data_IF_415889960601
#
_entry.id   IF_415889960601
#
_cell.length_a   1.000
_cell.length_b   1.000
_cell.length_c   1.000
_cell.angle_alpha   90.00
_cell.angle_beta   90.00
_cell.angle_gamma   90.00
#
_symmetry.space_group_name_H-M   'P 1'
#
loop_
_entity.id
_entity.type
_entity.pdbx_description
1 polymer ?
#
# COMPACT_ATOMS: atom_id res chain seq x y z
N UNK A 1 -0.11 -23.31 -56.32
CA UNK A 1 0.13 -22.39 -55.38
C UNK A 1 -1.16 -21.80 -54.61
N UNK A 2 -1.98 -21.56 -55.27
CA UNK A 2 -3.35 -21.06 -54.43
C UNK A 2 -3.95 -21.83 -53.29
N UNK A 3 -3.83 -22.87 -53.61
CA UNK A 3 -4.21 -24.18 -52.52
C UNK A 3 -3.24 -23.97 -51.57
N UNK A 4 -1.82 -23.81 -51.46
CA UNK A 4 -1.06 -24.26 -50.78
C UNK A 4 -1.07 -23.30 -50.08
N UNK A 5 -1.39 -22.17 -50.34
CA UNK A 5 -1.31 -20.84 -49.88
C UNK A 5 -2.32 -20.76 -48.61
N UNK A 6 -3.63 -21.03 -48.79
CA UNK A 6 -4.57 -21.06 -47.98
C UNK A 6 -4.63 -22.25 -47.48
N UNK A 7 -4.27 -23.50 -47.36
CA UNK A 7 -2.95 -24.45 -46.24
C UNK A 7 -2.63 -23.63 -45.36
N UNK A 8 -1.68 -23.23 -45.65
CA UNK A 8 -0.79 -22.60 -44.60
C UNK A 8 -1.37 -21.27 -43.81
N UNK A 9 -2.16 -20.34 -43.90
CA UNK A 9 -2.98 -19.76 -43.73
C UNK A 9 -3.81 -20.25 -42.91
N UNK A 10 -4.43 -21.58 -42.72
CA UNK A 10 -5.40 -22.18 -42.27
C UNK A 10 -4.60 -22.77 -41.12
N UNK A 11 -3.51 -23.13 -41.38
CA UNK A 11 -2.66 -24.23 -40.47
C UNK A 11 -2.20 -23.07 -39.49
N UNK A 12 -2.37 -21.64 -39.67
CA UNK A 12 -1.53 -20.74 -38.85
C UNK A 12 -2.43 -19.78 -38.12
N UNK A 13 -3.48 -19.89 -38.56
CA UNK A 13 -4.93 -19.39 -37.61
C UNK A 13 -5.00 -20.28 -36.27
N UNK A 14 -4.74 -22.01 -36.84
CA UNK A 14 -4.92 -23.14 -35.79
C UNK A 14 -4.02 -22.71 -34.49
N UNK A 15 -2.68 -22.53 -34.90
CA UNK A 15 -1.63 -22.57 -34.25
C UNK A 15 -1.70 -20.90 -33.40
N UNK A 16 -2.61 -20.52 -33.64
CA UNK A 16 -2.68 -18.75 -33.12
C UNK A 16 -3.62 -19.17 -31.85
N UNK A 17 -4.52 -20.40 -32.47
CA UNK A 17 -5.38 -21.00 -30.85
C UNK A 17 -4.47 -21.61 -30.24
N UNK A 18 -3.71 -20.67 -29.53
CA UNK A 18 -2.57 -21.70 -28.48
C UNK A 18 -3.26 -22.07 -27.82
N UNK A 19 -2.62 -23.63 -27.30
CA UNK A 19 -3.14 -24.79 -26.02
C UNK A 19 -4.11 -23.61 -25.40
N UNK A 20 -5.65 -23.73 -25.61
CA UNK A 20 -6.65 -23.93 -24.60
C UNK A 20 -6.91 -24.37 -23.43
N UNK A 21 -5.76 -24.77 -23.09
CA UNK A 21 -5.06 -25.25 -21.80
C UNK A 21 -4.06 -24.63 -21.22
N UNK A 22 -3.90 -23.53 -21.67
CA UNK A 22 -3.07 -22.42 -21.09
C UNK A 22 -3.25 -21.28 -20.13
N UNK A 23 -4.38 -21.13 -20.27
CA UNK A 23 -5.72 -20.56 -19.38
C UNK A 23 -5.57 -20.85 -18.14
N UNK A 24 -5.62 -20.66 -16.77
CA UNK A 24 -5.83 -21.24 -15.86
C UNK A 24 -7.65 -21.22 -15.53
N UNK A 25 -7.57 -22.21 -14.57
CA UNK A 25 -9.52 -22.59 -14.48
C UNK A 25 -10.13 -21.13 -14.04
N UNK A 26 -10.94 -20.28 -14.08
CA UNK A 26 -11.52 -19.38 -14.00
C UNK A 26 -12.07 -19.42 -12.25
N UNK A 27 -11.73 -18.91 -11.16
CA UNK A 27 -12.29 -18.95 -10.23
C UNK A 27 -14.03 -19.06 -9.82
N UNK A 28 -14.45 -19.70 -9.04
CA UNK A 28 -15.73 -19.99 -8.88
C UNK A 28 -16.14 -18.71 -8.76
N UNK A 29 -17.24 -18.13 -9.32
CA UNK A 29 -18.16 -16.96 -8.73
C UNK A 29 -18.67 -16.98 -7.17
N UNK A 30 -19.16 -17.81 -6.73
CA UNK A 30 -19.96 -18.52 -5.28
C UNK A 30 -18.78 -18.37 -4.66
N UNK A 31 -17.32 -19.03 -5.15
CA UNK A 31 -16.03 -18.34 -4.12
C UNK A 31 -15.51 -16.96 -4.20
N UNK A 32 -15.66 -16.21 -5.35
CA UNK A 32 -15.29 -14.68 -4.84
C UNK A 32 -16.11 -13.80 -3.86
N UNK A 33 -17.84 -14.22 -4.11
CA UNK A 33 -18.41 -13.56 -3.53
C UNK A 33 -18.73 -13.78 -2.14
N UNK A 34 -18.21 -15.52 -1.57
CA UNK A 34 -18.38 -15.59 -0.67
C UNK A 34 -17.86 -14.69 0.92
N UNK A 35 -18.55 -14.26 1.68
CA UNK A 35 -18.08 -13.62 2.70
C UNK A 35 -17.00 -14.01 3.54
N UNK A 36 -15.87 -12.96 3.58
CA UNK A 36 -14.80 -13.98 3.87
C UNK A 36 -14.25 -13.62 5.62
N UNK A 37 -13.75 -15.46 6.21
CA UNK A 37 -13.78 -15.29 7.50
C UNK A 37 -12.53 -14.10 8.04
N UNK A 38 -13.13 -12.88 8.70
CA UNK A 38 -12.95 -12.21 9.84
C UNK A 38 -11.80 -12.58 10.88
N UNK A 39 -10.65 -12.35 11.08
CA UNK A 39 -9.68 -12.49 11.99
C UNK A 39 -10.40 -11.79 13.22
N UNK A 40 -9.93 -12.40 14.33
CA UNK A 40 -11.41 -11.79 15.57
C UNK A 40 -10.68 -10.23 16.04
N UNK A 41 -9.37 -9.41 15.40
CA UNK A 41 -8.95 -8.14 15.59
C UNK A 41 -10.14 -7.57 14.65
N UNK A 42 -10.25 -8.13 13.50
CA UNK A 42 -11.14 -7.16 12.24
C UNK A 42 -11.74 -6.51 12.63
N UNK A 43 -13.01 -7.02 13.57
CA UNK A 43 -14.46 -6.22 14.14
C UNK A 43 -13.67 -5.03 15.30
N UNK A 44 -12.93 -4.74 16.14
CA UNK A 44 -12.00 -4.09 16.80
C UNK A 44 -11.18 -2.89 16.17
N UNK A 45 -10.86 -2.75 15.25
CA UNK A 45 -10.50 -2.26 13.87
C UNK A 45 -11.56 -1.03 13.63
N UNK A 46 -12.92 -1.54 13.24
CA UNK A 46 -14.19 -0.51 12.81
C UNK A 46 -14.71 0.21 14.04
N UNK A 47 -14.37 0.28 15.23
CA UNK A 47 -15.01 1.05 16.08
C UNK A 47 -13.93 1.11 17.39
N UNK A 48 -13.54 1.39 17.63
CA UNK A 48 -13.01 1.68 19.30
C UNK A 48 -12.39 2.94 19.53
N UNK A 49 -13.23 3.85 20.02
CA UNK A 49 -13.30 5.30 21.04
C UNK A 49 -11.78 5.07 22.04
N UNK A 50 -11.57 3.91 22.28
CA UNK A 50 -10.91 3.73 23.47
C UNK A 50 -9.37 3.45 22.49
N UNK A 51 -8.87 3.26 21.47
CA UNK A 51 -7.59 3.49 20.41
C UNK A 51 -7.79 4.76 20.33
N UNK A 52 -8.88 5.11 19.62
CA UNK A 52 -9.03 6.72 19.51
C UNK A 52 -8.03 7.76 20.81
N UNK A 53 -8.81 7.53 21.91
CA UNK A 53 -8.43 8.07 23.10
C UNK A 53 -7.12 7.95 23.50
N UNK A 54 -6.70 6.86 23.61
CA UNK A 54 -5.17 6.07 23.88
C UNK A 54 -3.76 7.06 23.02
N UNK A 55 -4.40 6.73 21.37
CA UNK A 55 -3.59 7.23 20.35
C UNK A 55 -3.62 8.98 20.65
N UNK A 56 -4.64 9.83 21.14
CA UNK A 56 -4.35 10.95 21.30
C UNK A 56 -4.05 11.32 22.59
N UNK A 57 -4.13 10.17 23.80
CA UNK A 57 -3.53 10.58 25.37
C UNK A 57 -1.71 10.27 24.16
N UNK A 58 -1.29 9.59 24.16
CA UNK A 58 0.18 9.47 23.25
C UNK A 58 0.45 10.87 22.53
N UNK A 59 -0.39 11.40 21.73
CA UNK A 59 0.37 12.27 20.80
C UNK A 59 -0.09 13.32 21.43
N UNK A 60 -0.47 14.08 23.06
CA UNK A 60 -0.60 14.78 24.05
C UNK A 60 1.12 14.85 24.88
N UNK A 61 1.32 13.44 25.30
CA UNK A 61 2.60 13.18 25.90
C UNK A 61 3.94 13.51 24.89
N UNK A 62 3.79 13.22 23.74
CA UNK A 62 4.63 13.58 22.93
C UNK A 62 4.79 14.92 22.54
N UNK A 63 3.87 15.74 22.35
CA UNK A 63 3.73 17.34 22.24
C UNK A 63 4.40 17.83 23.36
N UNK A 64 4.13 17.35 24.45
CA UNK A 64 4.78 18.01 25.59
C UNK A 64 6.02 17.42 25.74
N UNK A 65 6.22 16.55 25.08
CA UNK A 65 7.99 16.16 25.45
C UNK A 65 8.39 17.46 24.54
N UNK A 66 8.11 17.29 23.29
CA UNK A 66 8.80 18.34 22.47
C UNK A 66 8.64 19.42 22.67
N UNK A 67 7.96 20.50 23.17
CA UNK A 67 7.70 21.67 23.89
C UNK A 67 9.04 21.42 25.24
N UNK A 68 8.73 20.86 25.86
CA UNK A 68 9.95 20.86 26.85
C UNK A 68 11.59 20.67 26.20
N UNK A 69 11.44 20.47 25.39
CA UNK A 69 12.67 20.02 24.33
C UNK A 69 13.01 21.35 23.29
N UNK A 70 11.67 22.37 23.26
CA UNK A 70 12.04 23.22 22.81
C UNK A 70 12.64 24.61 23.36
N UNK A 71 14.24 24.50 22.60
CA UNK A 71 15.12 25.50 23.91
C UNK A 71 16.18 25.84 22.29
N UNK A 72 17.15 27.10 22.44
CA UNK A 72 17.93 27.44 21.32
C UNK A 72 19.13 26.15 20.94
N UNK A 73 18.48 25.84 19.55
CA UNK A 73 19.77 24.50 19.54
C UNK A 73 21.08 25.00 19.25
N UNK A 74 21.60 26.34 19.41
CA UNK A 74 22.57 27.44 19.43
C UNK A 74 22.96 27.84 20.52
N UNK A 75 23.85 27.81 21.11
CA UNK A 75 24.08 28.64 22.52
C UNK A 75 24.22 29.97 22.14
N UNK A 76 23.78 31.05 23.26
CA UNK A 76 23.75 32.50 23.04
C UNK A 76 24.77 32.99 22.52
N UNK A 77 26.01 32.13 22.99
CA UNK A 77 27.22 33.01 22.72
C UNK A 77 27.88 32.41 22.23
N UNK A 78 27.61 30.97 21.13
CA UNK A 78 27.91 30.59 20.43
C UNK A 78 27.74 31.66 18.81
N UNK A 79 25.86 31.72 18.96
CA UNK A 79 25.08 32.44 18.34
C UNK A 79 26.27 33.88 17.79
N UNK A 80 26.48 34.70 19.00
CA UNK A 80 27.16 35.71 18.88
C UNK A 80 28.65 35.86 18.62
N UNK A 81 29.36 34.94 18.24
CA UNK A 81 30.23 34.95 17.55
C UNK A 81 30.36 34.47 16.11
N UNK A 82 29.21 33.96 15.70
CA UNK A 82 28.49 33.56 14.33
C UNK A 82 28.23 35.17 13.81
N UNK A 83 27.70 36.38 14.31
CA UNK A 83 27.35 36.90 13.83
C UNK A 83 28.20 37.90 13.45
N UNK A 84 28.23 38.42 11.98
CA UNK A 84 29.45 39.19 11.19
C UNK A 84 29.46 40.65 12.09
N UNK A 85 30.24 41.49 12.06
CA UNK A 85 30.59 42.46 12.93
C UNK A 85 30.27 43.64 11.63
N UNK A 86 29.31 44.72 11.51
CA UNK A 86 29.37 45.45 10.91
C UNK A 86 30.46 46.85 11.38
#
# INVERSE_FOLDING_TARGET
MRHALILTCVAALAACTGEADTYPSLLPTDRILAEPALPDHAPHAASSVAVDAEAQARADALRQRADALRGPVIEPDALSRMRPRE
#
